data_IF_953744141709
#
_entry.id   IF_953744141709
#
_cell.length_a   1.000
_cell.length_b   1.000
_cell.length_c   1.000
_cell.angle_alpha   90.00
_cell.angle_beta   90.00
_cell.angle_gamma   90.00
#
_symmetry.space_group_name_H-M   'P 1'
#
loop_
_entity.id
_entity.type
_entity.pdbx_description
1 polymer ?
#
# COMPACT_ATOMS: atom_id res chain seq x y z
N UNK A 1 8.43 -20.90 0.46
CA UNK A 1 9.03 -20.96 -0.47
C UNK A 1 10.56 -21.47 0.09
N UNK A 2 11.55 -21.61 1.22
CA UNK A 2 12.57 -22.53 1.90
C UNK A 2 11.92 -23.35 2.54
N UNK A 3 10.97 -23.81 2.88
CA UNK A 3 11.20 -24.77 3.88
C UNK A 3 10.42 -25.76 2.87
N UNK A 4 9.31 -25.60 2.37
CA UNK A 4 8.41 -26.56 1.57
C UNK A 4 9.08 -26.94 -0.08
N UNK A 5 10.21 -25.86 -0.55
CA UNK A 5 10.61 -25.53 -2.20
C UNK A 5 9.31 -25.18 -3.09
N UNK A 6 8.72 -24.09 -2.76
CA UNK A 6 7.78 -23.75 -3.52
C UNK A 6 8.25 -23.46 -4.57
N UNK A 7 8.45 -23.27 -5.54
CA UNK A 7 8.63 -22.26 -6.92
C UNK A 7 7.75 -20.82 -6.47
N UNK A 8 8.21 -19.80 -7.09
CA UNK A 8 7.63 -18.38 -6.98
C UNK A 8 6.25 -18.83 -7.33
N UNK A 9 5.82 -19.48 -8.48
CA UNK A 9 4.52 -19.31 -8.98
C UNK A 9 3.56 -20.63 -8.12
N UNK A 10 3.95 -21.71 -7.56
CA UNK A 10 3.40 -22.44 -6.09
C UNK A 10 2.81 -21.58 -5.27
N UNK A 11 4.12 -21.19 -4.58
CA UNK A 11 4.05 -19.59 -3.87
C UNK A 11 2.91 -18.79 -3.72
N UNK A 12 2.71 -18.46 -5.32
CA UNK A 12 1.99 -17.33 -5.27
C UNK A 12 0.51 -17.92 -5.50
N UNK A 13 0.00 -19.36 -6.38
CA UNK A 13 -0.83 -19.64 -5.87
C UNK A 13 -1.43 -19.70 -4.36
N UNK A 14 -0.85 -20.61 -3.55
CA UNK A 14 -1.22 -20.60 -2.29
C UNK A 14 -1.14 -19.10 -1.32
N UNK A 15 -1.05 -18.34 -1.87
CA UNK A 15 -1.13 -17.09 -1.47
C UNK A 15 -1.72 -16.61 -2.04
N UNK A 16 -2.86 -16.80 -3.05
CA UNK A 16 -3.99 -16.41 -3.52
C UNK A 16 -5.48 -17.48 -3.51
N UNK A 17 -5.00 -18.67 -2.84
CA UNK A 17 -6.04 -19.57 -1.89
C UNK A 17 -6.40 -19.28 -0.64
N UNK A 18 -5.36 -18.26 -0.28
CA UNK A 18 -5.30 -17.99 1.70
C UNK A 18 -6.27 -16.64 0.92
N UNK A 19 -6.39 -15.58 -0.13
CA UNK A 19 -6.85 -14.50 -0.22
C UNK A 19 -8.03 -14.62 -0.57
N UNK A 20 -8.70 -15.61 -1.17
CA UNK A 20 -10.19 -15.65 -1.30
C UNK A 20 -11.03 -16.48 -0.26
N UNK A 21 -12.26 -15.91 -0.09
CA UNK A 21 -13.15 -16.61 1.10
C UNK A 21 -13.75 -17.82 0.50
N UNK A 22 -13.67 -18.30 -0.62
CA UNK A 22 -14.14 -19.55 -1.25
C UNK A 22 -13.00 -20.56 -1.06
N UNK A 23 -12.19 -20.78 -1.02
CA UNK A 23 -10.87 -21.22 -0.71
C UNK A 23 -10.72 -22.35 0.25
N UNK A 24 -11.72 -22.76 0.80
CA UNK A 24 -11.74 -23.51 2.44
C UNK A 24 -10.98 -25.60 1.47
N UNK A 25 -11.21 -25.52 0.28
CA UNK A 25 -10.90 -27.00 -0.68
C UNK A 25 -9.58 -26.73 -1.34
N UNK A 26 -9.38 -25.53 -1.97
CA UNK A 26 -7.93 -25.23 -2.35
C UNK A 26 -6.83 -24.95 -1.45
N UNK A 27 -6.99 -24.64 -0.30
CA UNK A 27 -5.75 -24.48 0.86
C UNK A 27 -5.39 -25.63 1.50
N UNK A 28 -6.63 -26.65 0.94
CA UNK A 28 -6.57 -28.59 1.75
C UNK A 28 -5.87 -29.07 0.75
N UNK A 29 -5.75 -28.76 -0.65
CA UNK A 29 -4.91 -29.59 -2.08
C UNK A 29 -3.83 -29.14 -1.84
N UNK A 30 -3.29 -27.59 -0.83
CA UNK A 30 -1.73 -27.36 -1.21
C UNK A 30 -0.92 -28.30 0.15
N UNK A 31 -1.91 -28.56 1.18
CA UNK A 31 -1.68 -29.54 2.71
C UNK A 31 -0.42 -30.73 2.17
N UNK A 32 -0.56 -31.66 1.69
CA UNK A 32 -0.30 -32.82 1.15
C UNK A 32 1.23 -32.19 0.16
N UNK A 33 1.12 -32.03 -0.39
CA UNK A 33 2.33 -31.01 -1.04
C UNK A 33 3.20 -30.19 -0.11
N UNK A 34 2.69 -29.09 0.83
CA UNK A 34 3.52 -28.31 1.62
C UNK A 34 4.18 -29.38 2.58
N UNK A 35 2.81 -30.16 3.62
CA UNK A 35 3.26 -30.90 4.79
C UNK A 35 4.52 -32.15 4.16
N UNK A 36 4.20 -32.88 3.06
CA UNK A 36 5.17 -33.70 2.16
C UNK A 36 6.78 -33.53 2.07
N UNK A 37 6.58 -32.03 1.22
CA UNK A 37 7.80 -31.60 0.95
C UNK A 37 8.63 -31.04 2.09
N UNK A 38 8.14 -30.46 3.38
CA UNK A 38 8.83 -30.31 4.64
C UNK A 38 9.59 -31.27 4.84
N UNK A 39 8.80 -32.35 5.48
CA UNK A 39 8.52 -33.98 5.92
C UNK A 39 10.00 -34.34 5.02
N UNK A 40 9.50 -34.56 4.29
CA UNK A 40 11.00 -35.33 2.84
C UNK A 40 12.52 -34.19 3.52
N UNK A 41 12.36 -33.36 3.66
CA UNK A 41 13.48 -32.20 3.80
C UNK A 41 14.07 -32.68 5.52
N UNK A 42 13.49 -33.70 6.43
CA UNK A 42 13.94 -33.78 7.50
C UNK A 42 13.01 -32.59 8.56
N UNK A 43 12.22 -31.99 8.01
CA UNK A 43 11.61 -31.55 9.31
C UNK A 43 10.86 -32.63 10.32
N UNK A 44 10.44 -32.03 11.27
CA UNK A 44 9.16 -33.57 12.00
C UNK A 44 7.82 -32.89 11.50
N UNK A 45 7.30 -34.06 11.33
CA UNK A 45 6.04 -34.49 10.63
C UNK A 45 4.33 -33.13 11.47
N UNK A 46 4.80 -33.13 13.02
CA UNK A 46 3.99 -32.40 13.81
C UNK A 46 4.31 -31.26 13.48
N UNK A 47 5.18 -30.57 13.25
CA UNK A 47 6.00 -29.02 13.23
C UNK A 47 5.34 -28.90 11.89
N UNK A 48 5.54 -29.36 11.39
CA UNK A 48 4.91 -29.12 9.58
C UNK A 48 4.04 -29.12 9.31
N UNK A 49 2.85 -29.76 9.78
CA UNK A 49 1.86 -29.64 9.90
C UNK A 49 1.42 -28.46 10.93
N UNK A 50 1.21 -28.39 12.26
CA UNK A 50 1.35 -26.82 12.74
C UNK A 50 1.43 -25.75 11.71
N UNK A 51 2.38 -25.75 11.26
CA UNK A 51 3.13 -24.32 9.61
C UNK A 51 1.86 -24.11 9.43
N UNK A 52 1.19 -25.48 9.04
CA UNK A 52 0.10 -25.57 7.32
C UNK A 52 -1.29 -25.37 8.36
N UNK A 53 -1.43 -25.56 9.20
CA UNK A 53 -2.83 -25.01 10.50
C UNK A 53 -2.59 -23.65 10.16
N UNK A 54 -1.59 -22.96 10.95
CA UNK A 54 -1.42 -21.76 11.01
C UNK A 54 -1.46 -20.71 9.65
N UNK A 55 -1.02 -21.30 8.47
CA UNK A 55 -1.47 -20.65 6.88
C UNK A 55 -3.26 -21.03 6.46
N UNK A 56 -3.48 -21.99 7.04
CA UNK A 56 -4.88 -22.59 7.17
C UNK A 56 -5.64 -21.13 7.42
N UNK A 57 -5.23 -21.35 8.72
CA UNK A 57 -6.26 -20.35 9.66
C UNK A 57 -6.11 -18.77 9.35
N UNK A 58 -4.75 -18.09 8.40
CA UNK A 58 -4.38 -17.08 7.98
C UNK A 58 -6.12 -17.18 6.64
N UNK A 59 -6.15 -18.15 5.97
CA UNK A 59 -7.03 -18.22 5.38
C UNK A 59 -8.91 -18.13 5.55
N UNK A 60 -8.62 -19.06 6.87
CA UNK A 60 -10.15 -18.53 7.21
C UNK A 60 -10.43 -17.14 7.66
N UNK A 61 -9.67 -16.30 8.78
CA UNK A 61 -9.73 -15.17 8.53
C UNK A 61 -10.69 -14.24 7.48
N UNK A 62 -10.13 -14.67 6.27
CA UNK A 62 -10.64 -13.73 5.28
C UNK A 62 -10.14 -12.47 4.76
N UNK A 63 -11.18 -11.52 5.12
CA UNK A 63 -10.55 -10.40 4.09
C UNK A 63 -10.38 -9.29 5.47
N UNK A 64 -9.15 -8.68 5.43
CA UNK A 64 -9.01 -7.98 6.69
C UNK A 64 -9.62 -6.57 6.59
N UNK A 65 -10.47 -7.03 7.15
CA UNK A 65 -12.15 -5.50 7.22
C UNK A 65 -11.21 -4.55 7.79
N UNK A 66 -10.52 -4.85 9.19
CA UNK A 66 -9.87 -3.82 9.63
C UNK A 66 -8.92 -2.57 9.39
N UNK A 67 -8.04 -3.36 8.70
CA UNK A 67 -7.02 -2.48 7.28
C UNK A 67 -7.92 -1.82 6.50
N UNK A 68 -8.68 -2.77 5.51
CA UNK A 68 -10.14 -2.10 4.87
C UNK A 68 -10.67 -1.05 5.55
N UNK A 69 -11.36 -1.03 6.28
CA UNK A 69 -11.81 0.37 7.23
C UNK A 69 -11.01 1.27 7.85
N UNK A 70 -9.46 1.27 7.75
CA UNK A 70 -8.53 2.50 7.90
C UNK A 70 -7.94 2.92 6.90
N UNK A 71 -8.01 2.42 5.99
CA UNK A 71 -7.26 2.71 4.58
C UNK A 71 -8.73 3.56 4.04
N UNK A 72 -10.31 3.67 4.61
CA UNK A 72 -11.35 3.80 3.85
C UNK A 72 -10.98 5.38 4.22
N UNK A 73 -10.84 5.39 5.63
CA UNK A 73 -10.98 6.16 6.63
C UNK A 73 -10.15 7.38 5.55
N UNK A 74 -8.50 6.81 5.67
CA UNK A 74 -7.46 7.71 5.11
C UNK A 74 -7.80 8.76 3.46
N UNK A 75 -8.30 7.30 2.76
CA UNK A 75 -8.50 7.51 1.56
C UNK A 75 -10.35 8.64 1.27
N UNK A 76 -10.78 8.33 2.07
CA UNK A 76 -11.90 9.36 2.21
C UNK A 76 -11.50 10.70 2.39
N UNK A 77 -10.93 11.02 3.46
CA UNK A 77 -10.48 12.04 4.39
C UNK A 77 -9.39 13.17 3.27
N UNK A 78 -8.09 12.18 2.73
CA UNK A 78 -7.51 12.77 1.42
C UNK A 78 -7.81 12.80 0.34
N UNK A 79 -9.40 12.43 0.15
CA UNK A 79 -10.09 12.54 -1.22
C UNK A 79 -10.46 13.90 -0.62
N UNK A 80 -11.50 14.54 0.36
CA UNK A 80 -11.83 15.56 0.94
C UNK A 80 -10.96 16.35 0.81
N UNK A 81 -9.78 16.50 1.70
CA UNK A 81 -9.25 17.56 1.10
C UNK A 81 -8.63 18.14 -0.08
N UNK A 82 -7.99 16.92 -1.02
CA UNK A 82 -7.85 17.40 -2.23
C UNK A 82 -8.99 18.31 -2.80
N UNK A 83 -10.06 17.73 -2.79
CA UNK A 83 -11.24 18.36 -3.05
C UNK A 83 -11.62 20.20 -2.71
N UNK A 84 -11.61 20.38 -1.50
CA UNK A 84 -11.53 21.35 -0.51
C UNK A 84 -10.81 22.64 -1.02
N UNK A 85 -9.19 21.66 -0.87
CA UNK A 85 -7.79 22.54 -0.37
C UNK A 85 -6.87 21.80 -1.20
N UNK A 86 -6.85 22.13 -2.38
CA UNK A 86 -6.22 20.81 -3.47
C UNK A 86 -4.50 22.00 -3.37
N UNK A 87 -4.64 23.27 -3.39
CA UNK A 87 -3.06 23.23 -2.98
C UNK A 87 -2.30 22.99 -1.17
N UNK A 88 -3.38 23.09 -0.53
CA UNK A 88 -2.73 23.12 0.91
C UNK A 88 -2.45 21.53 0.61
N UNK A 89 -3.41 20.38 0.10
CA UNK A 89 -3.46 18.83 -0.15
C UNK A 89 -1.73 18.77 -1.04
N UNK A 90 -1.43 19.91 -2.16
CA UNK A 90 -0.24 19.52 -3.32
C UNK A 90 0.97 19.71 -2.03
N UNK A 91 1.13 20.66 -1.11
CA UNK A 91 2.14 21.44 -0.37
C UNK A 91 2.17 20.51 0.51
N UNK A 92 1.25 19.73 1.27
CA UNK A 92 1.54 18.58 2.58
C UNK A 92 1.61 17.46 1.80
N UNK A 93 1.33 17.06 0.60
CA UNK A 93 1.72 15.85 -0.13
C UNK A 93 3.44 15.99 -0.99
N UNK A 94 3.68 16.86 -1.18
CA UNK A 94 5.14 17.01 -1.74
C UNK A 94 5.98 17.21 -0.19
N UNK A 95 5.31 17.84 0.84
CA UNK A 95 6.59 17.95 1.86
C UNK A 95 6.56 16.48 2.54
N UNK A 96 6.02 15.63 2.94
CA UNK A 96 5.86 14.17 3.21
C UNK A 96 6.80 13.19 2.91
N UNK A 97 7.10 13.65 1.20
CA UNK A 97 8.44 13.09 0.20
C UNK A 97 8.42 11.49 0.84
N UNK A 98 7.61 10.67 0.94
CA UNK A 98 7.58 9.14 0.58
C UNK A 98 6.64 8.92 -0.28
N UNK A 99 6.64 9.66 -1.69
CA UNK A 99 5.36 9.54 -2.33
C UNK A 99 5.54 7.42 -3.22
N UNK A 100 6.28 6.60 -2.74
CA UNK A 100 6.12 5.22 -3.11
C UNK A 100 6.81 5.47 -4.64
N UNK A 101 5.67 4.87 -5.30
CA UNK A 101 6.10 4.54 -6.69
C UNK A 101 5.61 5.95 -7.40
N UNK A 102 5.58 6.99 -7.06
CA UNK A 102 5.14 8.34 -7.74
C UNK A 102 5.83 9.20 -7.87
N UNK A 103 6.88 10.07 -8.87
CA UNK A 103 7.43 11.21 -8.84
C UNK A 103 6.57 12.63 -8.61
N UNK A 104 7.49 13.43 -7.35
CA UNK A 104 7.34 14.54 -7.52
C UNK A 104 6.20 14.94 -8.68
N UNK A 105 7.05 15.38 -9.60
CA UNK A 105 6.53 16.04 -10.76
C UNK A 105 5.46 15.33 -11.51
N UNK A 106 5.06 13.97 -11.14
CA UNK A 106 3.17 13.55 -11.68
C UNK A 106 2.34 14.43 -10.86
N UNK A 107 2.64 14.59 -9.26
CA UNK A 107 1.71 15.24 -8.74
C UNK A 107 1.46 16.55 -9.02
N UNK A 108 2.78 17.48 -9.54
CA UNK A 108 2.79 18.98 -9.70
C UNK A 108 2.00 18.81 -11.20
N UNK A 109 2.25 18.26 -12.14
CA UNK A 109 1.43 17.74 -13.09
C UNK A 109 -0.46 17.96 -12.96
N UNK A 110 -0.51 16.95 -12.27
CA UNK A 110 -2.31 16.61 -11.57
C UNK A 110 -2.48 18.02 -10.64
N UNK A 111 -1.58 18.66 -10.07
CA UNK A 111 -2.28 19.77 -9.51
C UNK A 111 -2.06 21.03 -10.16
N UNK A 112 -1.66 21.01 -10.86
CA UNK A 112 -1.49 22.14 -11.98
C UNK A 112 -2.24 21.45 -12.86
N UNK A 113 -3.35 20.76 -13.43
CA UNK A 113 -4.42 20.23 -14.29
C UNK A 113 -5.54 20.77 -13.43
N UNK A 114 -5.46 20.72 -12.27
CA UNK A 114 -6.67 21.13 -11.56
C UNK A 114 -6.62 22.35 -10.83
N UNK A 115 -5.98 23.22 -11.49
CA UNK A 115 -6.18 24.45 -11.50
C UNK A 115 -5.02 25.14 -10.08
N UNK A 116 -4.24 24.25 -9.65
CA UNK A 116 -3.27 24.63 -8.37
C UNK A 116 -1.80 25.83 -8.86
N UNK A 117 -2.12 26.87 -8.17
CA UNK A 117 -0.47 27.62 -8.78
C UNK A 117 0.88 27.05 -8.18
N UNK A 118 1.53 26.58 -9.02
CA UNK A 118 2.71 25.73 -8.25
C UNK A 118 3.93 27.02 -9.00
N UNK A 119 4.62 27.67 -7.84
CA UNK A 119 5.42 28.21 -8.13
C UNK A 119 7.09 27.42 -7.79
N UNK A 120 8.10 27.52 -9.05
CA UNK A 120 9.18 26.73 -9.10
C UNK A 120 10.14 27.16 -8.21
N UNK A 121 11.40 26.68 -7.23
CA UNK A 121 11.97 27.34 -6.19
C UNK A 121 12.99 28.36 -7.05
N UNK A 122 12.92 29.57 -6.29
CA UNK A 122 13.58 30.57 -6.12
C UNK A 122 14.55 30.83 -5.30
N UNK A 123 15.30 30.72 -5.40
CA UNK A 123 16.61 31.56 -4.22
C UNK A 123 16.48 32.65 -3.16
N UNK A 124 15.54 33.27 -3.52
CA UNK A 124 15.09 34.43 -2.61
C UNK A 124 13.90 34.40 -1.83
N UNK A 125 12.57 33.49 -2.39
CA UNK A 125 11.77 33.36 -1.48
C UNK A 125 11.28 31.97 -0.98
N UNK A 126 12.44 30.67 -1.84
CA UNK A 126 12.27 29.35 -1.47
C UNK A 126 12.73 29.24 0.06
N UNK A 127 11.71 28.53 0.90
CA UNK A 127 12.65 27.75 2.34
C UNK A 127 12.98 26.19 2.12
N UNK A 128 13.12 25.49 2.83
CA UNK A 128 13.75 23.89 2.86
C UNK A 128 12.27 23.08 2.46
N UNK A 129 11.30 23.65 3.36
CA UNK A 129 9.82 23.18 3.10
C UNK A 129 8.78 23.74 1.82
N UNK A 130 8.11 22.71 0.71
CA UNK A 130 7.09 23.59 0.25
C UNK A 130 6.47 24.74 1.16
N UNK A 131 5.65 25.74 0.97
CA UNK A 131 5.20 27.22 1.33
C UNK A 131 4.31 26.83 0.52
N UNK A 132 2.83 28.08 1.02
CA UNK A 132 1.78 28.26 0.67
C UNK A 132 2.13 30.34 0.87
N UNK A 133 2.08 30.49 -0.42
CA UNK A 133 2.07 31.61 -0.89
C UNK A 133 0.41 32.11 -1.11
N UNK A 134 -0.02 33.81 -0.39
CA UNK A 134 -1.50 34.29 -1.05
C UNK A 134 -1.29 34.63 -1.99
N UNK A 135 -2.17 34.38 -3.21
CA UNK A 135 -2.52 34.59 -4.52
C UNK A 135 -3.96 35.80 -4.29
N UNK A 136 -5.03 35.01 -3.53
CA UNK A 136 -5.88 35.57 -3.46
C UNK A 136 -7.15 35.58 -2.02
N UNK A 137 -7.99 36.26 -1.71
CA UNK A 137 -8.49 35.51 -0.64
C UNK A 137 -9.00 34.32 -0.68
N UNK A 138 -8.65 33.28 0.38
CA UNK A 138 -8.98 31.73 0.61
C UNK A 138 -8.32 30.69 -0.73
N UNK A 139 -7.21 31.07 -1.56
CA UNK A 139 -6.77 30.95 -3.15
C UNK A 139 -4.81 30.67 -2.46
N UNK A 140 -4.32 29.65 -2.43
CA UNK A 140 -3.08 30.01 -2.12
C UNK A 140 -1.73 29.40 -3.43
N UNK A 141 -0.76 29.94 -3.95
CA UNK A 141 0.06 28.97 -4.68
C UNK A 141 1.06 28.28 -3.86
N UNK A 142 1.62 26.57 -4.44
CA UNK A 142 2.48 26.21 -3.66
C UNK A 142 3.66 26.80 -4.27
N UNK A 143 4.82 27.24 -3.76
CA UNK A 143 5.68 27.30 -3.76
C UNK A 143 6.93 25.84 -3.24
N UNK A 144 7.44 25.40 -4.40
CA UNK A 144 8.48 24.67 -4.08
C UNK A 144 9.51 24.89 -3.24
N UNK A 145 10.28 24.53 -2.06
CA UNK A 145 11.27 24.17 -1.75
C UNK A 145 12.50 23.56 -2.45
#
# INVERSE_FOLDING_TARGET
>A
MVAACFSPVEANQLRKAMATFRSRGLVSEHREKMVGRMVARGYDPAFSQRCFDQIKGFGEYGFPESHAASFALLVYISSWIKHHYPDVFCAALLKAQTMGFYAPAQSVRDDRDHGVAVRRPDVNFSEWDNTLEPVAPGVFAVRIG
#
